data_IF_228266801787
#
_entry.id   IF_228266801787
#
_cell.length_a   1.000
_cell.length_b   1.000
_cell.length_c   1.000
_cell.angle_alpha   90.00
_cell.angle_beta   90.00
_cell.angle_gamma   90.00
#
_symmetry.space_group_name_H-M   'P 1'
#
loop_
_entity.id
_entity.type
_entity.pdbx_description
1 polymer ?
#
# COMPACT_ATOMS: atom_id res chain seq x y z
N UNK A 1 -3.47 -26.79 19.74
CA UNK A 1 -4.21 -26.38 18.24
C UNK A 1 -3.77 -24.99 18.11
N UNK A 2 -2.83 -24.90 17.20
CA UNK A 2 -2.94 -22.94 16.49
C UNK A 2 -4.01 -22.71 16.08
N UNK A 3 -4.80 -21.97 16.88
CA UNK A 3 -6.04 -21.19 15.88
C UNK A 3 -5.86 -20.20 15.05
N UNK A 4 -5.38 -20.88 13.53
CA UNK A 4 -4.92 -20.07 12.52
C UNK A 4 -5.95 -19.58 11.68
N UNK A 5 -7.08 -19.44 12.36
CA UNK A 5 -8.34 -18.58 11.76
C UNK A 5 -8.00 -17.34 12.53
N UNK A 6 -7.55 -17.10 13.67
CA UNK A 6 -7.94 -15.75 14.93
C UNK A 6 -6.50 -15.30 14.33
N UNK A 7 -5.37 -15.62 13.81
CA UNK A 7 -3.92 -15.36 13.32
C UNK A 7 -4.47 -14.31 12.25
N UNK A 8 -4.99 -14.85 11.03
CA UNK A 8 -5.00 -14.05 10.32
C UNK A 8 -6.23 -12.64 10.16
N UNK A 9 -7.63 -13.48 11.19
CA UNK A 9 -8.35 -12.29 11.50
C UNK A 9 -7.52 -10.86 12.13
N UNK A 10 -6.60 -11.37 12.77
CA UNK A 10 -5.86 -10.08 13.65
C UNK A 10 -4.84 -9.47 12.63
N UNK A 11 -3.88 -10.50 11.82
CA UNK A 11 -3.45 -9.54 10.81
C UNK A 11 -3.94 -8.30 10.24
N UNK A 12 -5.01 -9.11 9.63
CA UNK A 12 -6.12 -8.06 9.02
C UNK A 12 -6.49 -7.07 9.16
N UNK A 13 -7.37 -6.82 10.38
CA UNK A 13 -7.65 -5.94 11.48
C UNK A 13 -5.92 -4.62 11.43
N UNK A 14 -4.92 -5.40 11.86
CA UNK A 14 -3.70 -5.08 12.18
C UNK A 14 -2.92 -4.15 10.34
N UNK A 15 -3.48 -4.45 9.68
CA UNK A 15 -2.38 -4.30 8.48
C UNK A 15 -4.02 -3.27 7.88
N UNK A 16 -5.27 -3.36 8.34
CA UNK A 16 -6.37 -2.35 7.58
C UNK A 16 -5.96 -1.94 6.46
N UNK A 17 -5.23 -0.67 6.36
CA UNK A 17 -4.98 0.47 5.63
C UNK A 17 -4.36 -0.05 4.11
N UNK A 18 -3.44 -1.13 4.46
CA UNK A 18 -2.72 -1.65 3.51
C UNK A 18 -3.41 -2.47 2.52
N UNK A 19 -4.43 -3.12 3.36
CA UNK A 19 -4.92 -4.05 2.70
C UNK A 19 -6.03 -3.92 1.83
N UNK A 20 -6.77 -2.42 2.12
CA UNK A 20 -7.83 -1.48 1.80
C UNK A 20 -6.62 -0.56 0.25
N UNK A 21 -5.85 -0.21 0.46
CA UNK A 21 -4.94 0.42 -0.46
C UNK A 21 -4.17 -0.33 -1.57
N UNK A 22 -4.35 -2.00 -1.72
CA UNK A 22 -3.95 -2.69 -2.37
C UNK A 22 -4.70 -3.46 -3.35
N UNK A 23 -6.67 -3.17 -2.42
CA UNK A 23 -7.66 -3.66 -3.29
C UNK A 23 -8.12 -2.16 -4.22
N UNK A 24 -7.91 -0.81 -3.56
CA UNK A 24 -7.94 0.41 -4.35
C UNK A 24 -7.17 0.42 -5.71
N UNK A 25 -5.87 0.18 -5.51
CA UNK A 25 -4.79 0.29 -6.36
C UNK A 25 -4.97 -0.91 -7.52
N UNK A 26 -5.49 -1.73 -7.29
CA UNK A 26 -5.54 -2.88 -8.29
C UNK A 26 -6.63 -2.35 -8.75
N UNK A 27 -7.62 -2.21 -8.41
CA UNK A 27 -9.11 -1.76 -9.35
C UNK A 27 -8.41 -0.47 -10.03
N UNK A 28 -7.99 0.51 -9.69
CA UNK A 28 -7.31 1.90 -10.45
C UNK A 28 -6.60 1.58 -11.18
N UNK A 29 -5.72 0.77 -10.97
CA UNK A 29 -4.07 0.70 -11.92
C UNK A 29 -4.06 -0.73 -12.81
N UNK A 30 -5.01 -1.34 -12.83
CA UNK A 30 -5.25 -3.04 -13.09
C UNK A 30 -5.00 -2.80 -15.15
N UNK A 31 -5.80 -1.25 -15.74
CA UNK A 31 -5.75 -1.27 -17.13
C UNK A 31 -4.77 -0.28 -17.73
N UNK A 32 -4.04 0.58 -16.20
CA UNK A 32 -3.49 1.47 -16.49
C UNK A 32 -2.20 1.61 -17.64
N UNK A 33 -1.18 0.12 -18.04
CA UNK A 33 -0.45 -0.10 -18.71
C UNK A 33 -0.97 -1.20 -20.23
N UNK A 34 -1.84 -1.17 -20.34
CA UNK A 34 -2.48 -2.27 -20.98
C UNK A 34 -1.64 -1.55 -23.14
N UNK A 35 -1.35 -0.65 -22.92
CA UNK A 35 -0.95 0.03 -24.49
C UNK A 35 0.61 -0.38 -24.26
N UNK A 36 1.17 -0.72 -23.64
CA UNK A 36 2.42 -1.35 -23.17
C UNK A 36 2.79 -2.47 -23.98
N UNK A 37 3.94 -3.39 -24.48
CA UNK A 37 4.50 -4.06 -25.15
C UNK A 37 4.41 -5.20 -23.89
N UNK A 38 4.84 -4.89 -22.69
CA UNK A 38 4.64 -5.90 -21.56
C UNK A 38 3.99 -5.44 -20.17
N UNK A 39 2.75 -4.65 -21.11
CA UNK A 39 1.88 -4.39 -20.14
C UNK A 39 1.59 -5.36 -18.73
N UNK A 40 1.71 -6.26 -18.39
CA UNK A 40 1.05 -7.54 -17.55
C UNK A 40 2.43 -7.27 -16.71
N UNK A 41 3.94 -6.91 -17.02
CA UNK A 41 4.98 -6.82 -16.44
C UNK A 41 5.18 -5.98 -15.41
N UNK A 42 4.91 -4.51 -16.72
CA UNK A 42 4.71 -3.17 -15.98
C UNK A 42 3.97 -3.31 -14.93
N UNK A 43 2.57 -3.76 -14.77
CA UNK A 43 1.30 -3.11 -14.23
C UNK A 43 1.98 -4.16 -12.71
N UNK A 44 1.73 -5.56 -12.94
CA UNK A 44 2.84 -6.05 -11.96
C UNK A 44 3.91 -5.46 -10.80
N UNK A 45 4.87 -4.87 -11.61
CA UNK A 45 5.85 -4.11 -11.00
C UNK A 45 5.46 -3.58 -10.25
N UNK A 46 4.85 -2.50 -10.61
CA UNK A 46 4.20 -0.61 -10.51
C UNK A 46 2.97 -1.56 -9.29
N UNK A 47 2.35 -2.43 -9.26
CA UNK A 47 1.34 -2.62 -7.52
C UNK A 47 2.44 -3.32 -6.87
N UNK A 48 3.53 -3.98 -7.41
CA UNK A 48 4.14 -4.62 -6.32
C UNK A 48 4.92 -3.74 -5.48
N UNK A 49 5.64 -2.36 -6.21
CA UNK A 49 6.42 -1.58 -5.67
C UNK A 49 5.30 -0.76 -4.79
N UNK A 50 4.31 -0.36 -4.97
CA UNK A 50 3.48 0.92 -4.28
C UNK A 50 2.83 0.13 -2.65
N UNK A 51 2.36 -1.26 -2.95
CA UNK A 51 1.63 -2.12 -2.07
C UNK A 51 2.72 -2.49 -1.07
N UNK A 52 3.94 -3.06 -1.59
CA UNK A 52 5.05 -3.59 -0.57
C UNK A 52 5.75 -1.87 0.00
N UNK A 53 5.55 -0.71 -0.71
CA UNK A 53 6.17 0.44 0.13
C UNK A 53 4.68 0.60 1.09
N UNK A 54 3.54 0.87 0.54
CA UNK A 54 2.66 1.02 1.63
C UNK A 54 2.50 -0.44 3.33
N UNK A 55 2.80 -1.83 3.13
CA UNK A 55 2.73 -2.40 4.01
C UNK A 55 4.28 -2.24 5.16
N UNK A 56 5.07 -1.69 4.46
CA UNK A 56 6.44 -1.33 4.70
C UNK A 56 6.22 -0.44 5.93
N UNK A 57 5.52 0.82 5.65
CA UNK A 57 5.00 2.43 6.29
C UNK A 57 4.07 1.95 7.21
N UNK A 58 3.08 1.29 6.72
CA UNK A 58 1.86 0.74 7.97
C UNK A 58 2.37 -0.18 8.94
N UNK A 59 3.51 -1.28 8.92
CA UNK A 59 4.53 -1.40 9.76
C UNK A 59 5.17 -0.66 10.10
N UNK A 60 6.14 0.61 9.58
CA UNK A 60 6.89 1.13 10.71
C UNK A 60 5.25 2.23 11.98
N UNK A 61 4.43 2.68 11.11
CA UNK A 61 3.75 3.22 12.23
C UNK A 61 3.05 2.38 13.18
N UNK A 62 2.74 1.32 12.86
CA UNK A 62 2.58 0.64 13.95
C UNK A 62 3.64 0.14 15.14
N UNK A 63 4.65 -0.10 14.66
CA UNK A 63 5.55 -0.28 15.81
C UNK A 63 5.70 1.15 16.55
N UNK A 64 5.62 2.11 15.79
CA UNK A 64 5.98 3.44 15.82
C UNK A 64 4.65 3.79 17.28
N UNK A 65 3.90 3.61 17.37
CA UNK A 65 2.83 3.43 18.30
C UNK A 65 2.28 2.54 19.67
N UNK A 66 3.05 1.40 18.79
CA UNK A 66 2.78 -0.21 20.09
C UNK A 66 3.82 0.69 20.63
N UNK A 67 5.13 1.34 20.44
CA UNK A 67 6.09 1.74 21.23
C UNK A 67 5.75 3.62 21.75
N UNK A 68 5.34 4.00 21.65
CA UNK A 68 4.58 5.44 21.91
C UNK A 68 2.89 5.98 22.44
N UNK A 69 2.70 5.02 23.33
CA UNK A 69 1.00 4.74 23.65
C UNK A 69 0.67 5.99 23.82
N UNK A 70 1.10 6.52 24.22
CA UNK A 70 1.06 8.05 24.70
C UNK A 70 0.00 9.08 24.08
N UNK A 71 0.48 8.88 22.69
CA UNK A 71 0.59 9.88 21.70
C UNK A 71 -0.65 9.03 20.70
N UNK A 72 -1.65 10.12 20.41
CA UNK A 72 -3.04 9.68 19.81
C UNK A 72 -2.33 8.98 17.97
N UNK A 73 -2.92 8.10 17.86
CA UNK A 73 -2.77 7.21 16.73
C UNK A 73 -3.02 7.43 15.24
N UNK A 74 -4.44 8.43 15.54
CA UNK A 74 -5.13 8.68 14.68
C UNK A 74 -4.73 9.71 13.97
N UNK A 75 -4.10 10.28 14.07
CA UNK A 75 -3.62 11.41 13.71
C UNK A 75 -2.15 11.30 12.80
N UNK A 76 -1.68 9.98 12.82
CA UNK A 76 -0.44 9.70 11.76
C UNK A 76 -1.26 8.79 11.63
N UNK A 77 -1.67 8.00 11.26
CA UNK A 77 -2.43 6.95 10.05
C UNK A 77 -3.41 8.11 9.22
N UNK A 78 -3.57 9.42 9.63
CA UNK A 78 -4.55 10.48 8.19
C UNK A 78 -3.07 10.67 7.53
N UNK A 79 -1.87 11.37 8.46
CA UNK A 79 -0.83 11.16 7.88
C UNK A 79 0.00 10.44 6.98
N UNK A 80 0.21 9.33 7.59
CA UNK A 80 0.46 8.44 6.35
C UNK A 80 -0.28 8.15 5.43
N UNK A 81 -1.84 7.74 5.21
CA UNK A 81 -2.45 7.61 4.13
C UNK A 81 -2.50 8.67 3.12
N UNK A 82 -2.53 10.05 3.68
CA UNK A 82 -2.02 11.45 2.70
C UNK A 82 -1.03 11.25 1.83
N UNK A 83 0.29 11.02 2.56
CA UNK A 83 1.54 10.45 2.08
C UNK A 83 1.50 9.86 1.46
N UNK A 84 0.97 8.09 1.12
CA UNK A 84 1.10 6.94 1.11
C UNK A 84 0.14 7.40 -0.34
N UNK A 85 -1.04 8.04 -0.19
CA UNK A 85 -1.28 8.63 -1.25
C UNK A 85 -0.84 9.10 -2.50
N UNK A 86 -0.42 10.24 -1.70
CA UNK A 86 0.50 11.24 -3.08
C UNK A 86 1.57 10.41 -3.45
N UNK A 87 2.66 10.02 -3.02
CA UNK A 87 3.32 9.20 -3.15
C UNK A 87 2.84 7.74 -4.35
N UNK A 88 2.07 7.33 -4.20
CA UNK A 88 1.33 6.33 -5.20
C UNK A 88 1.20 7.33 -6.53
N UNK A 89 0.50 8.32 -6.45
CA UNK A 89 -0.02 9.34 -7.06
C UNK A 89 1.91 9.47 -8.02
N UNK A 90 2.87 10.55 -7.63
CA UNK A 90 4.23 10.51 -8.18
C UNK A 90 4.05 9.10 -9.42
N UNK A 91 4.52 8.00 -8.16
CA UNK A 91 4.76 7.01 -8.76
C UNK A 91 3.94 6.37 -10.00
N UNK A 92 3.03 6.62 -10.05
CA UNK A 92 1.84 6.32 -11.67
C UNK A 92 2.28 7.71 -12.11
N UNK A 93 2.65 9.01 -12.14
CA UNK A 93 3.47 9.79 -13.02
C UNK A 93 4.28 9.37 -13.68
N UNK A 94 5.52 9.00 -12.47
CA UNK A 94 6.97 8.47 -13.34
C UNK A 94 6.68 7.13 -14.17
N UNK A 95 6.13 6.07 -13.81
CA UNK A 95 5.89 5.04 -14.31
C UNK A 95 5.22 5.26 -15.93
N UNK A 96 4.19 6.38 -16.00
CA UNK A 96 3.34 5.98 -17.05
C UNK A 96 3.84 7.12 -18.12
N UNK A 97 4.72 8.61 -17.32
CA UNK A 97 5.27 9.19 -18.57
C UNK A 97 6.80 9.32 -18.68
N UNK A 98 7.51 8.80 -17.54
CA UNK A 98 9.39 8.80 -17.88
C UNK A 98 9.47 7.54 -17.91
N UNK A 99 9.27 6.12 -17.17
CA UNK A 99 9.66 4.98 -17.59
C UNK A 99 9.72 4.68 -19.20
N UNK A 100 8.22 4.73 -19.09
CA UNK A 100 7.62 3.88 -20.44
C UNK A 100 6.77 4.86 -21.48
N UNK A 101 7.57 6.32 -21.73
CA UNK A 101 7.10 6.97 -22.83
C UNK A 101 8.09 6.84 -23.83
#
# INVERSE_FOLDING_TARGET
>A
MINIGGIYMALIKEFRFSYTHLLITLLLFSTSFTSYENALTITLVFLLIINVTCFTNEYLVIQYYRKNKEKKSNKGYANFIMLQTFLTLIMFLVFKFVIFS
#
